data_IF_842062350075
#
_entry.id   IF_842062350075
#
_cell.length_a   1.000
_cell.length_b   1.000
_cell.length_c   1.000
_cell.angle_alpha   90.00
_cell.angle_beta   90.00
_cell.angle_gamma   90.00
#
_symmetry.space_group_name_H-M   'P 1'
#
loop_
_entity.id
_entity.type
_entity.pdbx_description
1 polymer ?
#
# COMPACT_ATOMS: atom_id res chain seq x y z
N UNK A 1 0.58 -28.57 29.09
CA UNK A 1 1.88 -27.71 28.97
C UNK A 1 1.60 -26.95 27.78
N UNK A 2 1.83 -25.95 28.02
CA UNK A 2 1.48 -24.76 27.54
C UNK A 2 3.16 -24.71 26.36
N UNK A 3 2.61 -24.53 25.40
CA UNK A 3 4.18 -24.11 24.32
C UNK A 3 4.97 -22.74 24.64
N UNK A 4 5.78 -22.46 25.65
CA UNK A 4 6.57 -21.31 25.78
C UNK A 4 6.46 -21.06 24.52
N UNK A 5 5.91 -20.00 23.98
CA UNK A 5 6.33 -18.71 22.77
C UNK A 5 6.92 -18.11 23.15
N UNK A 6 8.56 -17.82 22.15
CA UNK A 6 9.59 -17.37 22.66
C UNK A 6 9.87 -16.19 22.25
N UNK A 7 8.58 -16.15 21.37
CA UNK A 7 8.61 -14.55 20.66
C UNK A 7 7.28 -14.15 20.69
N UNK A 8 6.74 -12.50 20.92
CA UNK A 8 5.44 -11.78 21.18
C UNK A 8 5.00 -12.06 19.54
N UNK A 9 3.88 -12.65 19.10
CA UNK A 9 3.18 -12.65 17.60
C UNK A 9 2.77 -14.14 17.18
N UNK A 10 2.12 -13.95 16.07
CA UNK A 10 1.75 -15.05 15.32
C UNK A 10 2.78 -15.11 14.38
N UNK A 11 3.16 -16.20 13.57
CA UNK A 11 4.29 -16.07 12.34
C UNK A 11 4.31 -17.53 11.63
N UNK A 12 2.90 -17.55 11.16
CA UNK A 12 2.16 -18.10 10.82
C UNK A 12 2.42 -17.95 9.37
N UNK A 13 2.20 -18.82 8.12
CA UNK A 13 2.29 -18.91 6.84
C UNK A 13 0.90 -17.37 6.19
N UNK A 14 0.33 -17.42 7.09
CA UNK A 14 -1.09 -16.48 6.64
C UNK A 14 -0.78 -15.31 7.11
N UNK A 15 0.36 -14.95 7.87
CA UNK A 15 0.69 -13.57 8.73
C UNK A 15 2.08 -13.42 7.66
N UNK A 16 2.99 -13.79 7.51
CA UNK A 16 4.16 -14.05 6.80
C UNK A 16 4.00 -13.23 4.91
N UNK A 17 2.92 -13.50 4.46
CA UNK A 17 2.99 -12.67 3.05
C UNK A 17 2.36 -11.11 3.54
N UNK A 18 1.84 -11.08 4.46
CA UNK A 18 1.63 -9.39 4.71
C UNK A 18 2.99 -8.89 5.52
N UNK A 19 3.69 -9.47 6.01
CA UNK A 19 5.14 -9.31 6.41
C UNK A 19 6.11 -8.80 5.15
N UNK A 20 5.46 -9.86 4.64
CA UNK A 20 6.40 -9.77 2.72
C UNK A 20 6.08 -8.18 1.80
N UNK A 21 4.87 -8.21 1.98
CA UNK A 21 4.39 -7.00 1.18
C UNK A 21 4.71 -5.92 1.71
N UNK A 22 4.52 -5.61 3.61
CA UNK A 22 5.11 -4.44 4.11
C UNK A 22 6.23 -4.36 3.73
N UNK A 23 7.25 -5.42 3.98
CA UNK A 23 8.90 -5.15 3.43
C UNK A 23 8.67 -4.74 2.26
N UNK A 24 8.34 -4.97 1.33
CA UNK A 24 8.50 -4.84 -0.36
C UNK A 24 8.10 -3.24 -0.25
N UNK A 25 7.20 -2.96 0.06
CA UNK A 25 6.35 -1.81 0.83
C UNK A 25 7.69 -0.43 1.29
N UNK A 26 8.68 -1.08 2.56
CA UNK A 26 9.46 -0.20 3.48
C UNK A 26 10.32 0.04 1.81
N UNK A 27 10.80 -1.18 1.53
CA UNK A 27 12.14 -1.28 0.31
C UNK A 27 11.95 0.26 -0.74
N UNK A 28 10.16 -0.26 -0.93
CA UNK A 28 9.97 0.82 -2.28
C UNK A 28 10.13 2.28 -1.34
N UNK A 29 9.67 2.40 -0.09
CA UNK A 29 9.69 3.89 0.22
C UNK A 29 11.23 4.16 0.41
N UNK A 30 11.73 3.22 0.94
CA UNK A 30 13.65 3.84 0.64
C UNK A 30 13.96 4.02 -1.18
N UNK A 31 13.88 3.42 -1.68
CA UNK A 31 13.78 3.65 -2.73
C UNK A 31 13.54 4.88 -3.74
N UNK A 32 12.10 5.42 -3.21
CA UNK A 32 11.52 6.81 -3.33
C UNK A 32 11.96 7.59 -2.41
N UNK A 33 12.54 7.77 -1.85
CA UNK A 33 13.71 8.57 -0.82
C UNK A 33 15.24 8.50 -1.79
N UNK A 34 15.58 7.98 -2.28
CA UNK A 34 16.74 7.61 -3.08
C UNK A 34 16.55 8.27 -4.54
N UNK A 35 14.82 8.61 -5.00
CA UNK A 35 14.88 9.37 -6.28
C UNK A 35 14.86 8.12 -6.98
N UNK A 36 14.80 6.73 -6.73
CA UNK A 36 14.25 5.42 -7.53
C UNK A 36 12.94 5.17 -7.59
N UNK A 37 12.09 6.14 -8.52
CA UNK A 37 10.41 5.82 -8.86
C UNK A 37 9.93 4.92 -8.98
N UNK A 38 11.09 4.71 -10.69
CA UNK A 38 10.90 3.28 -11.48
C UNK A 38 10.33 1.73 -10.26
N UNK A 39 11.64 2.16 -9.25
CA UNK A 39 11.56 0.35 -8.19
C UNK A 39 10.67 0.74 -7.56
N UNK A 40 10.02 2.22 -6.79
CA UNK A 40 9.21 2.23 -5.93
C UNK A 40 7.76 2.07 -6.13
N UNK A 41 7.43 2.07 -7.85
CA UNK A 41 5.82 2.03 -8.54
C UNK A 41 6.21 0.65 -8.61
N UNK A 42 7.26 0.16 -8.56
CA UNK A 42 7.19 -1.69 -8.63
C UNK A 42 6.66 -2.22 -7.81
N UNK A 43 7.80 -1.86 -6.41
CA UNK A 43 7.10 -2.12 -5.34
C UNK A 43 5.99 -1.92 -4.77
N UNK A 44 5.42 -1.02 -4.92
CA UNK A 44 3.92 -0.61 -4.66
C UNK A 44 3.10 -1.74 -5.67
N UNK A 45 3.13 -1.57 -6.40
CA UNK A 45 2.58 -2.98 -7.52
C UNK A 45 2.82 -3.93 -6.78
N UNK A 46 3.58 -4.62 -6.88
CA UNK A 46 4.39 -6.10 -6.07
C UNK A 46 3.86 -6.09 -4.72
N UNK A 47 3.40 -4.90 -3.49
CA UNK A 47 2.52 -5.59 -2.61
C UNK A 47 1.15 -5.00 -2.59
N UNK A 48 1.16 -4.69 -3.68
CA UNK A 48 -1.00 -4.78 -3.99
C UNK A 48 -0.99 -6.37 -4.36
N UNK A 49 0.61 -6.54 -4.88
CA UNK A 49 -0.24 -8.45 -5.55
C UNK A 49 -0.05 -9.48 -4.55
N UNK A 50 0.63 -9.01 -2.96
CA UNK A 50 1.20 -9.57 -1.50
C UNK A 50 -0.03 -9.61 -1.06
N UNK A 51 -0.93 -8.67 -0.78
CA UNK A 51 -2.07 -8.64 -0.70
C UNK A 51 -3.75 -9.22 -1.09
N UNK A 52 -3.35 -9.30 -2.35
CA UNK A 52 -4.46 -9.72 -3.15
C UNK A 52 -4.71 -11.50 -3.07
N UNK A 53 -3.18 -12.09 -2.58
CA UNK A 53 -3.18 -13.19 -2.12
C UNK A 53 -3.10 -13.41 -1.07
N UNK A 54 -2.83 -12.69 -0.05
CA UNK A 54 -2.57 -13.13 1.29
C UNK A 54 -4.20 -13.60 1.98
N UNK A 55 -5.31 -12.76 1.47
CA UNK A 55 -6.59 -13.13 1.74
C UNK A 55 -7.38 -14.27 1.09
N UNK A 56 -6.81 -14.87 0.40
CA UNK A 56 -6.76 -16.24 -0.37
C UNK A 56 -5.81 -17.20 0.78
N UNK A 57 -4.84 -17.21 1.15
CA UNK A 57 -3.88 -18.02 1.69
C UNK A 57 -4.59 -17.73 2.92
N UNK A 58 -4.98 -17.12 3.91
CA UNK A 58 -5.13 -16.66 4.95
C UNK A 58 -6.58 -18.01 4.89
N UNK A 59 -7.61 -17.77 3.99
CA UNK A 59 -9.05 -18.20 3.83
C UNK A 59 -8.21 -19.79 3.68
N UNK A 60 -7.31 -20.59 2.77
CA UNK A 60 -6.66 -22.06 2.63
C UNK A 60 -6.63 -22.54 4.01
N UNK A 61 -6.13 -22.09 4.88
CA UNK A 61 -5.94 -22.52 6.41
C UNK A 61 -6.82 -22.68 7.17
N UNK A 62 -7.11 -24.41 7.25
CA UNK A 62 -8.29 -25.21 7.76
C UNK A 62 -8.13 -25.65 9.48
N UNK A 63 -7.09 -25.40 10.14
CA UNK A 63 -7.22 -24.77 11.70
C UNK A 63 -6.64 -23.85 12.02
N UNK A 64 -7.24 -22.91 11.77
CA UNK A 64 -6.83 -21.40 11.97
C UNK A 64 -7.55 -21.25 13.94
N UNK A 65 -7.00 -20.74 14.67
CA UNK A 65 -7.33 -20.55 15.69
C UNK A 65 -8.33 -19.07 15.35
N UNK A 66 -8.96 -18.59 16.59
CA UNK A 66 -9.86 -17.46 16.40
C UNK A 66 -8.54 -16.45 16.63
N UNK A 67 -8.08 -16.42 17.96
CA UNK A 67 -6.91 -15.44 18.16
C UNK A 67 -5.82 -15.35 17.08
N UNK A 68 -5.69 -16.47 16.32
CA UNK A 68 -4.34 -16.39 14.96
C UNK A 68 -5.43 -15.51 13.82
N UNK A 69 -6.78 -15.26 13.98
CA UNK A 69 -7.67 -14.74 12.74
C UNK A 69 -7.80 -13.34 13.16
N UNK A 70 -8.04 -13.35 14.53
CA UNK A 70 -7.96 -11.62 14.80
C UNK A 70 -7.02 -11.41 14.80
N UNK A 71 -5.80 -12.02 15.24
CA UNK A 71 -4.46 -10.93 15.06
C UNK A 71 -4.04 -10.91 13.73
N UNK A 72 -4.24 -11.96 12.63
CA UNK A 72 -3.78 -11.25 11.30
C UNK A 72 -4.91 -10.60 11.02
N UNK A 73 -6.36 -10.12 11.34
CA UNK A 73 -6.91 -9.32 10.74
C UNK A 73 -5.98 -7.99 11.28
N UNK A 74 -5.74 -7.97 12.10
CA UNK A 74 -5.07 -6.25 12.72
C UNK A 74 -4.01 -6.19 11.89
N UNK A 75 -2.81 -7.37 11.97
CA UNK A 75 -1.77 -7.29 11.60
C UNK A 75 -1.94 -6.70 10.04
N UNK A 76 -3.11 -7.14 8.72
CA UNK A 76 -3.01 -6.50 7.95
C UNK A 76 -3.47 -5.69 7.52
N UNK A 77 -4.77 -4.97 8.55
CA UNK A 77 -4.50 -3.45 8.34
C UNK A 77 -3.88 -2.68 8.64
N UNK A 78 -3.15 -3.27 9.74
CA UNK A 78 -2.11 -1.89 9.93
C UNK A 78 -0.82 -2.22 8.93
N UNK A 79 -0.67 -2.91 8.14
CA UNK A 79 0.67 -2.91 7.25
C UNK A 79 -0.32 -2.35 6.02
N UNK A 80 -1.69 -2.50 6.11
CA UNK A 80 -1.96 -2.06 4.66
C UNK A 80 -2.37 -0.42 5.14
N UNK A 81 -2.56 0.44 6.28
CA UNK A 81 -2.19 1.90 6.41
C UNK A 81 -0.47 2.32 6.03
N UNK A 82 0.43 0.85 6.16
CA UNK A 82 1.49 2.00 5.64
C UNK A 82 1.75 1.25 3.85
N UNK A 83 1.61 0.31 3.72
CA UNK A 83 1.45 -0.05 2.18
C UNK A 83 0.67 0.63 1.25
N UNK A 84 -0.49 1.05 1.76
CA UNK A 84 -1.89 1.90 0.92
C UNK A 84 -1.94 3.29 0.76
N UNK A 85 -2.00 3.77 2.32
CA UNK A 85 -1.81 4.97 3.26
C UNK A 85 -0.54 5.82 2.88
N UNK A 86 -0.01 5.63 3.87
CA UNK A 86 1.45 6.37 3.94
C UNK A 86 2.34 6.35 2.69
N UNK A 87 2.43 5.01 2.31
CA UNK A 87 3.48 5.27 1.01
C UNK A 87 3.08 5.49 -0.28
N UNK A 88 2.12 5.29 -0.69
CA UNK A 88 1.55 6.29 -1.70
C UNK A 88 1.29 8.34 -1.66
N UNK A 89 0.96 8.31 -0.40
CA UNK A 89 1.15 9.88 -0.33
C UNK A 89 2.78 10.58 -0.20
N UNK A 90 3.23 9.76 0.54
CA UNK A 90 5.20 9.59 0.45
C UNK A 90 5.91 9.77 -0.62
N UNK A 91 5.67 8.75 -1.86
CA UNK A 91 5.50 9.01 -3.08
C UNK A 91 5.32 10.24 -3.94
N UNK A 92 3.42 10.66 -3.28
CA UNK A 92 3.27 11.36 -4.68
C UNK A 92 3.75 12.64 -3.78
N UNK A 93 4.39 13.20 -2.69
CA UNK A 93 4.70 14.19 -1.69
C UNK A 93 6.28 14.37 -2.26
N UNK A 94 6.86 13.38 -2.68
CA UNK A 94 8.30 13.09 -3.16
C UNK A 94 8.33 13.59 -4.80
N UNK A 95 7.26 13.23 -5.68
CA UNK A 95 6.85 13.56 -6.88
C UNK A 95 6.65 14.97 -7.46
N UNK A 96 6.19 15.84 -6.11
CA UNK A 96 5.49 17.23 -6.34
C UNK A 96 4.33 17.81 -5.45
N UNK A 97 3.70 16.71 -4.75
CA UNK A 97 2.62 17.36 -4.15
C UNK A 97 3.61 18.10 -2.96
N UNK A 98 3.63 19.36 -3.17
CA UNK A 98 4.34 20.14 -2.12
C UNK A 98 3.62 21.30 -2.26
N UNK A 99 3.86 21.97 -0.76
CA UNK A 99 3.42 23.19 -0.01
C UNK A 99 1.92 23.17 0.46
N UNK A 100 1.40 24.24 0.80
CA UNK A 100 0.47 24.29 1.82
C UNK A 100 -0.45 23.31 1.73
N UNK A 101 -1.03 23.26 0.13
CA UNK A 101 -1.98 22.62 -0.55
C UNK A 101 -1.51 20.79 -0.53
N UNK A 102 -0.32 20.63 -0.97
CA UNK A 102 -0.04 19.31 -0.90
C UNK A 102 0.42 18.80 0.66
N UNK A 103 0.41 19.35 1.67
CA UNK A 103 0.78 19.12 2.79
C UNK A 103 -0.96 18.82 3.15
N UNK A 104 -2.24 19.92 2.95
CA UNK A 104 -3.09 19.20 3.45
C UNK A 104 -4.05 18.70 2.51
N UNK A 105 -3.51 18.14 1.85
CA UNK A 105 -4.08 16.49 0.63
C UNK A 105 -3.51 15.60 1.43
N UNK A 106 -2.16 15.42 1.75
CA UNK A 106 -1.60 14.16 2.04
C UNK A 106 -2.01 13.78 3.37
N UNK A 107 -1.94 14.79 4.35
CA UNK A 107 -3.05 14.82 5.79
C UNK A 107 -4.21 14.15 5.59
N UNK A 108 -5.17 14.61 4.69
CA UNK A 108 -5.94 14.41 4.16
C UNK A 108 -6.15 13.06 3.85
N UNK A 109 -5.50 12.50 2.38
CA UNK A 109 -5.80 11.25 2.30
C UNK A 109 -5.10 9.99 3.50
N UNK A 110 -4.19 9.87 4.26
CA UNK A 110 -3.72 9.67 5.19
C UNK A 110 -4.72 9.43 6.42
N UNK A 111 -5.53 10.24 6.89
CA UNK A 111 -6.52 10.26 7.58
C UNK A 111 -7.63 9.59 7.30
N UNK A 112 -8.12 9.41 5.68
CA UNK A 112 -9.11 8.88 5.21
C UNK A 112 -8.71 7.65 5.25
N UNK A 113 -7.57 7.36 4.46
CA UNK A 113 -7.23 5.83 4.55
C UNK A 113 -7.37 5.53 6.12
N UNK A 114 -6.86 5.79 7.41
CA UNK A 114 -6.87 5.24 8.72
C UNK A 114 -8.39 5.55 8.91
N UNK A 115 -9.43 6.15 8.49
CA UNK A 115 -10.64 6.15 9.12
C UNK A 115 -11.69 5.05 8.08
N UNK A 116 -10.82 4.68 6.59
CA UNK A 116 -11.47 3.32 6.31
C UNK A 116 -11.45 2.15 6.74
N UNK A 117 -9.72 1.80 7.44
CA UNK A 117 -9.94 0.64 7.85
C UNK A 117 -10.43 0.81 9.14
N UNK A 118 -10.16 1.55 10.38
CA UNK A 118 -10.90 1.76 10.82
C UNK A 118 -12.71 1.30 11.33
N UNK A 119 -13.14 1.73 10.05
CA UNK A 119 -14.59 1.79 9.75
C UNK A 119 -15.31 0.09 9.87
N UNK A 120 -14.46 -0.56 8.73
CA UNK A 120 -13.64 -1.59 8.20
C UNK A 120 -13.88 -3.03 9.27
N UNK A 121 -12.75 -2.70 10.26
CA UNK A 121 -12.19 -2.98 10.97
C UNK A 121 -13.30 -3.55 12.49
N UNK A 122 -14.56 -2.30 12.25
CA UNK A 122 -15.35 -2.42 13.05
C UNK A 122 -16.67 -3.24 12.74
N UNK A 123 -17.00 -2.66 10.98
CA UNK A 123 -17.84 -3.89 10.43
C UNK A 123 -17.61 -5.31 10.56
N UNK A 124 -16.33 -5.47 10.11
CA UNK A 124 -16.14 -7.07 10.20
C UNK A 124 -16.06 -7.40 11.32
N UNK A 125 -15.60 -6.89 12.83
CA UNK A 125 -15.67 -7.54 13.74
C UNK A 125 -17.68 -8.02 13.80
N UNK A 126 -18.51 -6.84 13.77
CA UNK A 126 -19.90 -6.88 13.37
C UNK A 126 -20.32 -7.99 12.93
N UNK A 127 -20.14 -8.38 11.51
CA UNK A 127 -20.36 -9.51 10.92
C UNK A 127 -19.96 -10.83 11.36
N UNK A 128 -18.88 -10.84 11.98
CA UNK A 128 -18.42 -12.04 12.68
C UNK A 128 -19.24 -12.83 14.04
N UNK A 129 -19.73 -11.60 14.49
CA UNK A 129 -21.05 -11.92 15.59
C UNK A 129 -22.65 -12.07 14.69
N UNK A 130 -22.36 -11.85 13.79
CA UNK A 130 -23.70 -12.22 12.81
C UNK A 130 -23.55 -13.16 12.01
N UNK A 131 -23.64 -14.73 12.33
CA UNK A 131 -23.98 -15.34 11.41
C UNK A 131 -25.13 -15.63 10.34
N UNK A 132 -24.41 -14.80 9.21
CA UNK A 132 -25.48 -15.19 7.72
C UNK A 132 -25.04 -13.90 6.93
N UNK A 133 -24.82 -14.62 5.54
CA UNK A 133 -24.82 -14.07 4.73
C UNK A 133 -23.19 -13.12 4.23
N UNK A 134 -22.37 -14.09 3.21
CA UNK A 134 -21.44 -13.66 2.11
C UNK A 134 -21.86 -11.93 1.58
N UNK A 135 -21.93 -11.14 1.80
CA UNK A 135 -21.93 -9.93 1.31
C UNK A 135 -21.30 -9.68 0.34
N UNK A 136 -21.94 -9.36 -1.15
CA UNK A 136 -21.05 -8.82 -2.35
C UNK A 136 -20.84 -7.99 -2.75
N UNK A 137 -21.11 -6.91 -1.75
CA UNK A 137 -20.72 -5.61 -1.85
C UNK A 137 -19.58 -4.98 -0.99
N UNK A 138 -18.73 -3.83 -1.18
CA UNK A 138 -17.82 -3.18 -0.55
C UNK A 138 -18.60 -2.15 -0.22
N UNK A 139 -18.31 -1.06 0.63
CA UNK A 139 -18.81 -0.18 1.06
C UNK A 139 -17.44 0.97 1.00
N UNK A 140 -18.00 1.90 -0.38
CA UNK A 140 -17.00 2.96 -0.19
C UNK A 140 -15.78 1.95 -1.35
N UNK A 141 -13.99 2.71 -1.17
CA UNK A 141 -13.10 2.09 -2.70
C UNK A 141 -12.29 1.59 -1.71
N UNK A 142 -11.78 0.13 -1.81
CA UNK A 142 -10.73 -0.23 -1.01
C UNK A 142 -9.11 -0.06 -1.03
N UNK A 143 -8.81 0.28 0.22
CA UNK A 143 -7.74 1.59 0.30
C UNK A 143 -5.91 0.71 -0.71
N UNK A 144 -6.84 -0.71 -1.11
CA UNK A 144 -5.38 -1.59 -2.00
C UNK A 144 -5.64 -0.61 -3.45
N UNK A 145 -6.65 -0.23 -3.89
CA UNK A 145 -7.19 0.44 -5.24
C UNK A 145 -5.83 1.41 -4.98
N UNK A 146 -5.32 1.92 -4.03
CA UNK A 146 -3.86 2.87 -4.88
C UNK A 146 -2.84 1.99 -5.37
N UNK A 147 -2.64 0.84 -4.98
CA UNK A 147 -1.53 0.38 -5.62
C UNK A 147 -1.89 -0.09 -6.76
N UNK A 148 -3.31 0.30 -7.29
CA UNK A 148 -3.56 0.25 -9.55
C UNK A 148 -3.57 1.38 -10.06
N UNK A 149 -3.84 2.87 -8.85
CA UNK A 149 -4.06 3.92 -9.42
C UNK A 149 -2.71 4.79 -9.79
N UNK A 150 -1.55 4.56 -8.55
CA UNK A 150 -0.97 5.09 -9.02
C UNK A 150 0.63 4.98 -9.63
N UNK A 151 0.38 3.48 -9.97
CA UNK A 151 1.18 3.12 -11.10
C UNK A 151 0.61 3.95 -12.65
N UNK A 152 -0.61 3.60 -12.78
CA UNK A 152 -1.61 4.08 -13.89
C UNK A 152 -1.02 5.62 -14.38
N UNK A 153 -1.51 6.43 -13.01
CA UNK A 153 -1.20 7.84 -12.97
C UNK A 153 0.60 8.10 -12.89
N UNK A 154 1.01 7.20 -12.38
CA UNK A 154 2.59 7.45 -12.94
C UNK A 154 3.11 7.10 -14.52
N UNK A 155 2.38 6.24 -14.73
CA UNK A 155 2.84 5.62 -16.90
C UNK A 155 2.26 7.71 -17.36
N UNK A 156 1.44 8.22 -17.05
CA UNK A 156 0.66 9.42 -17.50
C UNK A 156 1.85 10.21 -17.76
N UNK A 157 3.01 10.35 -16.80
CA UNK A 157 3.99 10.91 -16.68
C UNK A 157 5.03 11.05 -18.31
N UNK A 158 4.38 9.66 -18.80
CA UNK A 158 5.48 9.85 -20.47
C UNK A 158 4.80 10.30 -21.53
N UNK A 159 3.26 10.75 -21.35
CA UNK A 159 2.54 11.48 -22.40
C UNK A 159 1.87 12.95 -21.96
N UNK A 160 2.49 13.41 -20.59
CA UNK A 160 1.62 14.78 -20.66
C UNK A 160 3.10 15.45 -19.76
N UNK A 161 2.80 16.94 -19.76
CA UNK A 161 3.90 17.57 -19.13
C UNK A 161 4.10 17.31 -17.82
N UNK A 162 5.16 17.76 -16.75
CA UNK A 162 5.17 17.52 -15.65
C UNK A 162 4.15 18.49 -15.03
N UNK A 163 3.53 20.22 -15.29
CA UNK A 163 3.24 20.78 -14.57
C UNK A 163 1.25 19.76 -14.62
N UNK A 164 1.15 19.21 -15.71
CA UNK A 164 -0.14 18.38 -15.80
C UNK A 164 0.00 17.48 -15.05
N UNK A 165 1.08 16.66 -15.00
CA UNK A 165 1.00 15.66 -14.11
C UNK A 165 0.94 15.63 -12.47
N UNK A 166 2.14 17.04 -12.04
CA UNK A 166 1.85 17.57 -10.61
C UNK A 166 0.20 17.68 -10.07
N UNK A 167 -0.69 18.09 -11.46
CA UNK A 167 -2.05 18.46 -10.75
C UNK A 167 -3.04 17.20 -10.51
N UNK A 168 -2.59 16.52 -11.82
CA UNK A 168 -2.95 14.86 -11.69
C UNK A 168 -2.88 14.24 -10.26
N UNK A 169 -1.55 14.58 -9.69
CA UNK A 169 -1.58 13.73 -8.56
C UNK A 169 -1.89 14.33 -7.51
N UNK A 170 -2.62 15.32 -7.11
CA UNK A 170 -3.42 16.22 -6.30
C UNK A 170 -4.56 16.09 -6.51
N UNK A 171 -4.92 16.34 -7.74
CA UNK A 171 -6.56 15.47 -7.94
C UNK A 171 -6.98 14.46 -7.37
N UNK A 172 -5.80 13.29 -7.88
CA UNK A 172 -6.02 12.15 -7.76
C UNK A 172 -5.75 11.94 -6.15
N UNK A 173 -5.19 12.31 -5.43
CA UNK A 173 -4.88 12.05 -3.83
C UNK A 173 -6.15 12.44 -3.15
N UNK A 174 -6.91 13.71 -3.64
CA UNK A 174 -8.09 14.27 -3.11
C UNK A 174 -9.57 12.80 -3.38
N UNK A 175 -9.37 13.10 -5.03
CA UNK A 175 -10.66 11.84 -5.35
C UNK A 175 -10.28 10.71 -4.81
N UNK A 176 -9.17 9.78 -4.81
CA UNK A 176 -9.22 8.75 -3.87
C UNK A 176 -9.21 8.73 -2.74
N UNK A 177 -8.72 9.23 -1.88
CA UNK A 177 -9.19 10.09 -0.11
C UNK A 177 -10.82 10.06 0.02
N UNK A 178 -10.77 10.78 -0.58
CA UNK A 178 -12.73 11.00 -0.34
C UNK A 178 -13.07 9.80 -1.24
N UNK A 179 -12.86 9.03 -2.54
CA UNK A 179 -13.27 7.46 -2.09
C UNK A 179 -13.71 6.52 -1.46
N UNK A 180 -12.61 6.84 -0.48
CA UNK A 180 -12.19 6.04 0.58
C UNK A 180 -13.33 6.26 1.73
N UNK A 181 -14.14 7.05 2.27
CA UNK A 181 -14.48 7.50 2.86
C UNK A 181 -16.32 7.91 2.59
N UNK A 182 -16.31 7.84 0.94
CA UNK A 182 -17.71 7.84 0.60
C UNK A 182 -18.31 6.97 0.51
N UNK A 183 -19.89 6.53 1.22
CA UNK A 183 -20.52 5.40 0.96
C UNK A 183 -21.33 4.97 -0.27
N UNK A 184 -20.48 4.58 -1.54
CA UNK A 184 -21.43 3.91 -2.69
C UNK A 184 -20.44 2.34 -2.51
N UNK A 185 -21.59 1.50 -3.06
CA UNK A 185 -21.49 0.33 -3.03
C UNK A 185 -20.84 -0.50 -4.23
N UNK A 186 -19.61 -0.90 -3.74
CA UNK A 186 -18.62 -1.55 -5.25
C UNK A 186 -18.90 -2.75 -4.64
N UNK A 187 -19.18 -3.30 -6.35
CA UNK A 187 -19.63 -4.84 -6.18
C UNK A 187 -18.06 -5.69 -6.14
N UNK A 188 -18.14 -6.79 -5.56
CA UNK A 188 -16.66 -7.22 -5.40
C UNK A 188 -16.11 -7.82 -6.51
N UNK A 189 -14.97 -7.26 -7.46
CA UNK A 189 -14.47 -7.93 -8.50
C UNK A 189 -14.06 -9.28 -8.68
N UNK A 190 -14.86 -10.46 -9.64
CA UNK A 190 -14.46 -11.36 -10.13
C UNK A 190 -12.93 -11.84 -9.93
N UNK A 191 -12.80 -12.84 -9.84
CA UNK A 191 -11.38 -13.25 -10.43
C UNK A 191 -11.01 -12.74 -12.06
N UNK A 192 -11.71 -13.26 -12.75
CA UNK A 192 -11.75 -12.57 -14.21
C UNK A 192 -10.96 -11.22 -14.23
N UNK A 193 -12.11 -9.91 -13.51
CA UNK A 193 -11.41 -8.80 -13.42
C UNK A 193 -10.52 -8.21 -12.58
N UNK A 194 -10.36 -9.21 -11.60
CA UNK A 194 -8.67 -9.50 -10.71
C UNK A 194 -7.26 -9.43 -11.68
N UNK A 195 -7.44 -10.52 -12.55
CA UNK A 195 -6.30 -10.97 -13.34
C UNK A 195 -6.37 -9.71 -14.22
N UNK A 196 -7.36 -8.95 -15.36
CA UNK A 196 -7.31 -7.69 -15.77
C UNK A 196 -6.91 -6.88 -14.98
N UNK A 197 -6.88 -6.37 -13.86
CA UNK A 197 -6.66 -5.54 -13.13
C UNK A 197 -5.10 -5.75 -13.18
N UNK A 198 -4.65 -6.86 -13.08
CA UNK A 198 -2.92 -6.88 -12.49
C UNK A 198 -2.35 -6.93 -13.96
N UNK A 199 -2.69 -7.33 -15.34
CA UNK A 199 -2.11 -7.12 -16.34
C UNK A 199 -2.05 -5.92 -16.35
N UNK A 200 -3.22 -5.24 -16.51
CA UNK A 200 -3.08 -3.49 -16.76
C UNK A 200 -2.01 -2.89 -15.60
N UNK A 201 -1.81 -3.30 -14.80
CA UNK A 201 -1.21 -3.16 -13.69
C UNK A 201 0.41 -3.15 -14.32
N UNK A 202 0.39 -4.42 -14.37
CA UNK A 202 2.06 -5.11 -15.27
C UNK A 202 2.41 -4.42 -16.20
N UNK A 203 1.47 -4.08 -17.33
CA UNK A 203 1.99 -2.89 -18.56
C UNK A 203 2.46 -1.46 -17.89
N UNK A 204 1.23 -1.48 -17.40
CA UNK A 204 1.46 0.41 -17.03
C UNK A 204 3.35 0.29 -16.20
N UNK A 205 3.72 -0.71 -15.39
CA UNK A 205 4.75 -1.14 -14.48
C UNK A 205 6.09 -1.08 -15.73
N UNK A 206 6.19 -1.87 -16.67
CA UNK A 206 6.69 -2.13 -17.81
C UNK A 206 7.06 -0.88 -18.65
N UNK A 207 5.62 0.01 -19.08
CA UNK A 207 6.43 1.10 -19.61
C UNK A 207 6.53 2.42 -18.86
N UNK A 208 6.49 2.23 -17.46
CA UNK A 208 7.35 3.02 -16.48
C UNK A 208 8.69 2.85 -16.87
N UNK A 209 8.78 1.35 -16.60
CA UNK A 209 10.46 1.13 -16.43
C UNK A 209 11.50 0.97 -17.35
N UNK A 210 10.67 1.07 -18.70
CA UNK A 210 11.32 1.29 -20.13
C UNK A 210 11.67 2.65 -20.61
N UNK A 211 10.37 3.25 -20.26
CA UNK A 211 10.07 4.92 -20.81
C UNK A 211 10.46 5.96 -19.68
N UNK A 212 10.20 5.92 -18.49
CA UNK A 212 9.82 7.21 -17.65
C UNK A 212 11.12 7.61 -17.45
N UNK A 213 11.49 9.08 -17.88
CA UNK A 213 12.63 9.64 -17.83
C UNK A 213 12.52 10.34 -16.36
N UNK A 214 11.55 10.21 -15.70
CA UNK A 214 11.01 11.20 -14.66
C UNK A 214 12.90 10.98 -13.62
N UNK A 215 13.84 12.31 -13.96
CA UNK A 215 14.66 12.44 -12.81
C UNK A 215 14.84 13.66 -11.75
N UNK A 216 13.55 13.07 -10.66
CA UNK A 216 14.00 14.30 -9.62
C UNK A 216 15.09 14.43 -9.18
N UNK A 217 15.56 16.11 -8.96
CA UNK A 217 16.90 16.02 -7.56
C UNK A 217 16.58 15.17 -6.52
N UNK A 218 17.90 14.57 -6.58
CA UNK A 218 17.87 13.63 -5.24
C UNK A 218 17.85 14.55 -3.90
N UNK A 219 17.46 14.19 -3.26
CA UNK A 219 17.54 14.74 -1.88
C UNK A 219 18.82 14.77 -1.14
N UNK A 220 19.65 15.16 -1.07
CA UNK A 220 21.15 14.90 -0.60
C UNK A 220 20.49 14.76 1.23
N UNK A 221 20.24 13.48 1.31
CA UNK A 221 20.90 12.58 2.60
C UNK A 221 22.08 12.67 2.39
N UNK A 222 22.82 12.56 3.89
CA UNK A 222 24.54 11.94 4.11
C UNK A 222 24.42 10.28 3.74
N UNK A 223 24.82 10.08 2.36
CA UNK A 223 24.99 8.85 2.39
C UNK A 223 25.57 7.55 3.22
N UNK A 224 26.11 7.97 4.23
CA UNK A 224 26.52 7.36 5.24
C UNK A 224 25.30 6.15 5.74
N UNK A 225 25.52 5.48 5.44
CA UNK A 225 24.93 4.21 5.82
C UNK A 225 26.03 3.73 7.43
N UNK A 226 24.96 3.04 7.66
CA UNK A 226 25.16 2.49 9.58
C UNK A 226 26.43 1.75 9.73
N UNK A 227 26.65 0.89 8.69
CA UNK A 227 28.14 0.35 8.29
C UNK A 227 29.61 1.37 8.13
N UNK A 228 28.96 2.22 7.59
CA UNK A 228 29.85 3.10 7.27
C UNK A 228 30.25 4.11 8.15
N UNK A 229 29.62 4.87 8.99
CA UNK A 229 29.22 4.98 10.39
C UNK A 229 29.60 3.85 11.55
N UNK A 230 30.03 2.92 11.52
CA UNK A 230 30.50 1.55 12.34
C UNK A 230 31.96 1.78 11.92
N UNK A 231 32.57 1.67 10.99
CA UNK A 231 33.40 1.98 10.43
C UNK A 231 34.28 2.75 10.69
N UNK A 232 33.56 4.31 10.46
CA UNK A 232 34.33 5.38 10.99
C UNK A 232 34.28 5.46 12.67
N UNK A 233 33.78 5.11 13.51
CA UNK A 233 33.78 4.42 14.71
C UNK A 233 35.31 3.69 14.86
N UNK A 234 35.07 2.32 14.06
CA UNK A 234 35.90 0.98 14.71
C UNK A 234 37.05 1.58 13.97
N UNK A 235 37.67 2.61 13.40
CA UNK A 235 38.86 3.14 12.31
C UNK A 235 39.34 4.15 12.96
N UNK A 236 39.16 4.71 14.15
CA UNK A 236 39.63 5.49 14.68
C UNK A 236 40.47 5.37 16.17
#
# INVERSE_FOLDING_TARGET
MEKKKKLIGCYDYTVILTYIGLSISVIGMTQAIDGRFRTAILCLALSGLCDMFDGKIARSKKNRTEEEKLFGMQIDSLCDVICFGAYPAMICFLLGVRGLAGWFLICFYCICSVIRLGYFNVLETKRQQVEDGANKYYHGLPITSMAIVLPLIFMLQVFISNAAFIVVLHVSLFVVGLLFIVDFRLKKPNNMVLIFLVLIVAVAVVIVILFSNFRIPKMQFPDTGLLDCLRGIIGK
#
